data_IF_098741975615
#
_entry.id   IF_098741975615
#
_cell.length_a   1.000
_cell.length_b   1.000
_cell.length_c   1.000
_cell.angle_alpha   90.00
_cell.angle_beta   90.00
_cell.angle_gamma   90.00
#
_symmetry.space_group_name_H-M   'P 1'
#
loop_
_entity.id
_entity.type
_entity.pdbx_description
1 polymer ?
#
# COMPACT_ATOMS: atom_id res chain seq x y z
N UNK A 1 10.51 -22.84 3.26
CA UNK A 1 9.19 -22.40 2.66
C UNK A 1 9.89 -21.62 1.25
N UNK A 2 9.60 -22.15 -0.29
CA UNK A 2 9.56 -21.72 -1.39
C UNK A 2 9.03 -19.57 -1.57
N UNK A 3 9.00 -19.05 -1.40
CA UNK A 3 8.22 -17.87 -1.86
C UNK A 3 8.53 -17.00 -2.84
N UNK A 4 7.06 -16.40 -3.58
CA UNK A 4 7.51 -15.77 -4.56
C UNK A 4 6.53 -14.25 -4.16
N UNK A 5 7.59 -13.30 -4.51
CA UNK A 5 7.24 -12.05 -4.19
C UNK A 5 6.81 -11.09 -5.24
N UNK A 6 5.77 -11.13 -5.98
CA UNK A 6 5.37 -9.73 -7.04
C UNK A 6 5.75 -8.74 -6.45
N UNK A 7 6.08 -7.49 -7.34
CA UNK A 7 6.82 -6.19 -6.55
C UNK A 7 7.52 -5.88 -5.77
N UNK A 8 8.15 -7.03 -5.95
CA UNK A 8 9.59 -6.93 -4.25
C UNK A 8 10.19 -5.52 -4.73
N UNK A 9 10.15 -4.83 -5.39
CA UNK A 9 11.50 -3.83 -5.50
C UNK A 9 10.33 -2.72 -4.70
N UNK A 10 8.77 -2.82 -4.60
CA UNK A 10 7.90 -2.11 -4.48
C UNK A 10 8.41 -1.27 -2.77
N UNK A 11 7.90 -0.92 -1.76
CA UNK A 11 7.83 -0.27 -0.39
C UNK A 11 7.73 -1.15 0.36
N UNK A 12 6.46 -1.88 0.29
CA UNK A 12 5.94 -3.35 0.96
C UNK A 12 7.02 -4.23 0.55
N UNK A 13 6.81 -4.46 -0.68
CA UNK A 13 7.23 -5.60 -1.37
C UNK A 13 9.00 -6.02 -0.84
N UNK A 14 9.72 -5.01 -1.18
CA UNK A 14 11.38 -5.30 0.00
C UNK A 14 11.06 -5.99 1.32
N UNK A 15 10.51 -5.36 1.90
CA UNK A 15 10.49 -5.39 3.38
C UNK A 15 9.66 -6.80 3.44
N UNK A 16 8.85 -7.50 2.88
CA UNK A 16 8.77 -8.38 2.70
C UNK A 16 9.57 -9.54 2.18
N UNK A 17 10.22 -9.31 1.21
CA UNK A 17 11.16 -10.00 1.14
C UNK A 17 12.52 -10.21 1.92
N UNK A 18 12.94 -9.13 2.74
CA UNK A 18 13.63 -9.12 3.55
C UNK A 18 12.93 -10.05 4.87
N UNK A 19 12.11 -9.90 5.50
CA UNK A 19 11.37 -10.77 6.42
C UNK A 19 11.53 -11.99 6.00
N UNK A 20 10.71 -12.58 4.80
CA UNK A 20 10.83 -13.74 4.37
C UNK A 20 12.21 -14.72 4.46
N UNK A 21 14.03 -13.61 3.92
CA UNK A 21 14.97 -14.42 4.19
C UNK A 21 15.45 -14.42 5.48
N UNK A 22 14.89 -13.51 6.22
CA UNK A 22 15.25 -13.28 7.94
C UNK A 22 14.53 -14.92 8.31
N UNK A 23 13.55 -14.95 7.89
CA UNK A 23 13.02 -16.44 8.55
C UNK A 23 13.14 -18.02 7.71
N UNK A 24 14.44 -17.76 6.69
CA UNK A 24 14.95 -18.68 6.31
C UNK A 24 14.11 -19.41 5.21
N UNK A 25 13.14 -18.55 4.68
CA UNK A 25 12.46 -18.59 3.28
C UNK A 25 13.37 -18.42 2.28
N UNK A 26 13.05 -19.60 1.16
CA UNK A 26 13.45 -19.52 -0.28
C UNK A 26 12.99 -18.40 -1.33
N UNK A 27 13.34 -17.00 -1.73
CA UNK A 27 12.70 -16.46 -1.44
C UNK A 27 13.42 -15.42 -3.63
N UNK A 28 12.18 -15.87 -3.95
CA UNK A 28 11.98 -14.97 -5.55
C UNK A 28 11.05 -13.62 -5.52
N UNK A 29 12.10 -12.43 -5.66
CA UNK A 29 10.98 -11.70 -5.82
C UNK A 29 11.09 -10.87 -7.17
N UNK A 30 9.44 -10.14 -7.69
CA UNK A 30 9.78 -9.71 -8.84
C UNK A 30 9.65 -7.96 -9.23
N UNK A 31 10.53 -7.60 -10.37
CA UNK A 31 10.03 -6.13 -11.01
C UNK A 31 11.23 -5.83 -11.42
N UNK A 32 10.46 -4.52 -12.14
CA UNK A 32 10.78 -4.18 -13.31
C UNK A 32 12.30 -3.17 -13.71
N UNK A 33 13.02 -2.66 -12.04
CA UNK A 33 13.92 -2.14 -11.67
C UNK A 33 15.17 -2.69 -11.38
N UNK A 34 15.82 -2.90 -12.35
CA UNK A 34 16.98 -3.62 -11.68
C UNK A 34 17.95 -2.79 -10.92
N UNK A 35 18.24 -1.79 -10.82
CA UNK A 35 18.34 -1.05 -9.95
C UNK A 35 18.28 -0.80 -8.29
N UNK A 36 16.86 -0.85 -8.57
CA UNK A 36 15.81 -1.16 -7.56
C UNK A 36 16.28 -2.56 -6.71
N UNK A 37 16.24 -3.83 -7.70
CA UNK A 37 16.41 -5.28 -7.23
C UNK A 37 17.55 -5.41 -6.91
N UNK A 38 18.93 -4.44 -7.31
CA UNK A 38 20.22 -4.84 -6.92
C UNK A 38 20.35 -3.85 -5.27
N UNK A 39 19.61 -3.43 -5.20
CA UNK A 39 19.57 -2.64 -3.78
C UNK A 39 18.58 -3.13 -2.80
N UNK A 40 17.28 -3.94 -3.12
CA UNK A 40 16.93 -5.16 -2.26
C UNK A 40 17.94 -6.14 -1.83
N UNK A 41 18.38 -7.27 -2.96
CA UNK A 41 19.27 -7.80 -2.79
C UNK A 41 20.39 -7.28 -1.51
N UNK A 42 21.07 -6.18 -2.20
CA UNK A 42 22.27 -5.37 -1.04
C UNK A 42 21.73 -5.93 0.55
N UNK A 43 20.81 -5.28 0.61
CA UNK A 43 20.05 -5.34 2.03
C UNK A 43 19.28 -6.14 3.00
N UNK A 44 19.54 -7.36 2.14
CA UNK A 44 18.87 -8.76 2.08
C UNK A 44 19.90 -9.42 3.36
N UNK A 45 19.23 -9.73 4.63
CA UNK A 45 19.81 -10.28 6.08
C UNK A 45 20.31 -11.84 5.63
N UNK A 46 19.58 -12.37 4.41
CA UNK A 46 20.19 -13.66 3.54
C UNK A 46 20.00 -13.44 2.14
N UNK A 47 20.51 -14.68 0.97
CA UNK A 47 20.35 -14.85 0.02
C UNK A 47 19.07 -14.34 -0.83
N UNK A 48 18.52 -13.76 -1.79
CA UNK A 48 17.47 -13.90 -2.66
C UNK A 48 17.61 -13.76 -3.61
N UNK A 49 16.84 -14.09 -4.65
CA UNK A 49 16.81 -14.14 -6.09
C UNK A 49 15.62 -13.16 -6.59
N UNK A 50 16.50 -12.55 -7.85
CA UNK A 50 15.38 -11.44 -8.35
C UNK A 50 15.38 -11.93 -9.81
N UNK A 51 13.99 -11.80 -10.51
CA UNK A 51 13.31 -11.87 -11.84
C UNK A 51 12.86 -10.74 -12.75
N UNK A 52 13.10 -10.30 -13.30
CA UNK A 52 12.76 -8.88 -13.72
C UNK A 52 11.50 -9.57 -14.38
N UNK A 53 10.25 -8.83 -14.25
CA UNK A 53 9.39 -9.10 -14.77
C UNK A 53 8.41 -7.36 -14.96
N UNK A 54 7.75 -7.46 -15.91
CA UNK A 54 7.18 -6.51 -16.33
C UNK A 54 5.61 -6.86 -16.69
N UNK A 55 4.33 -7.01 -15.88
CA UNK A 55 3.17 -7.53 -15.99
C UNK A 55 2.68 -7.00 -17.38
N UNK A 56 1.78 -7.54 -18.00
CA UNK A 56 0.92 -7.24 -19.13
C UNK A 56 2.10 -7.21 -20.71
N UNK A 57 2.71 -7.54 -20.14
CA UNK A 57 4.35 -8.00 -21.19
C UNK A 57 4.20 -9.21 -21.71
N UNK A 58 4.73 -9.44 -23.31
CA UNK A 58 4.62 -10.70 -24.25
C UNK A 58 4.94 -12.33 -23.41
N UNK A 59 5.78 -12.11 -22.24
CA UNK A 59 6.57 -13.24 -21.55
C UNK A 59 5.95 -12.96 -20.48
N UNK A 60 5.30 -12.03 -19.40
CA UNK A 60 5.01 -12.31 -18.20
C UNK A 60 4.29 -13.54 -17.69
N UNK A 61 3.72 -13.90 -18.22
CA UNK A 61 2.49 -15.43 -17.80
C UNK A 61 3.78 -16.15 -17.92
N UNK A 62 4.62 -16.88 -18.82
CA UNK A 62 5.59 -17.41 -18.96
C UNK A 62 6.67 -17.10 -17.78
N UNK A 63 7.50 -16.21 -17.43
CA UNK A 63 8.02 -15.81 -16.86
C UNK A 63 8.00 -15.91 -15.39
N UNK A 64 6.69 -15.75 -15.31
CA UNK A 64 6.47 -15.55 -13.65
C UNK A 64 5.77 -17.50 -13.61
N UNK A 65 5.49 -18.04 -14.11
CA UNK A 65 4.93 -19.39 -14.06
C UNK A 65 6.58 -20.91 -14.01
N UNK A 66 7.35 -19.64 -14.76
CA UNK A 66 9.11 -20.81 -14.42
C UNK A 66 9.35 -20.10 -12.92
N UNK A 67 9.48 -19.22 -12.37
CA UNK A 67 9.61 -18.29 -11.37
C UNK A 67 8.66 -18.92 -9.97
N UNK A 68 7.58 -19.39 -10.41
CA UNK A 68 6.63 -19.50 -8.98
C UNK A 68 6.73 -21.47 -9.16
N UNK A 69 7.46 -22.30 -10.74
CA UNK A 69 7.04 -23.51 -9.97
C UNK A 69 8.02 -23.86 -8.92
N UNK A 70 7.05 -24.91 -7.93
CA UNK A 70 6.97 -25.64 -6.98
C UNK A 70 7.10 -24.45 -5.49
N UNK A 71 6.24 -23.21 -6.27
CA UNK A 71 6.25 -22.13 -5.05
C UNK A 71 4.98 -22.56 -3.73
N UNK A 72 5.69 -22.24 -2.52
CA UNK A 72 4.16 -22.92 -1.87
C UNK A 72 3.65 -21.99 -1.49
N UNK A 73 3.68 -20.69 -1.85
CA UNK A 73 3.38 -19.27 -1.93
C UNK A 73 3.27 -18.37 -2.68
N UNK A 74 2.86 -16.77 -3.42
CA UNK A 74 2.80 -16.18 -3.90
C UNK A 74 2.15 -14.97 -2.59
N UNK A 75 3.21 -13.77 -2.72
CA UNK A 75 2.55 -12.33 -1.99
C UNK A 75 2.69 -11.22 -3.07
N UNK A 76 1.31 -11.00 -3.70
CA UNK A 76 0.68 -10.36 -4.72
C UNK A 76 1.38 -8.69 -4.26
N UNK A 77 2.32 -8.05 -4.49
CA UNK A 77 2.11 -6.75 -3.95
C UNK A 77 1.96 -5.58 -5.41
N UNK A 78 2.56 -6.51 -6.57
CA UNK A 78 2.59 -5.74 -7.74
C UNK A 78 1.33 -5.03 -7.83
N UNK A 79 1.35 -3.63 -8.06
CA UNK A 79 0.58 -2.52 -8.26
C UNK A 79 1.28 -1.25 -8.67
N UNK A 80 0.44 -0.80 -9.68
CA UNK A 80 0.28 0.89 -9.51
C UNK A 80 -0.95 1.64 -8.58
N UNK A 81 0.10 2.43 -7.50
CA UNK A 81 -0.56 3.19 -6.59
C UNK A 81 -0.28 4.97 -6.68
N UNK A 82 -1.01 5.09 -6.95
CA UNK A 82 -1.14 6.87 -7.61
C UNK A 82 -2.70 7.58 -7.56
N UNK A 83 -2.90 8.46 -7.22
CA UNK A 83 -4.08 9.24 -7.24
C UNK A 83 -4.18 10.02 -8.85
N UNK A 84 -3.56 9.31 -9.58
CA UNK A 84 -3.73 10.09 -10.80
C UNK A 84 -2.76 9.34 -11.90
N UNK A 85 -3.32 9.01 -12.89
CA UNK A 85 -2.65 8.42 -14.63
C UNK A 85 -3.52 7.91 -15.03
N UNK A 86 -3.30 7.21 -16.13
CA UNK A 86 -4.28 6.52 -17.51
C UNK A 86 -4.79 5.21 -16.64
N UNK A 87 -6.40 5.48 -16.99
CA UNK A 87 -6.66 3.79 -16.81
C UNK A 87 -6.58 2.73 -17.22
N UNK A 88 -5.46 2.78 -18.31
CA UNK A 88 -4.67 1.45 -19.40
C UNK A 88 -3.89 1.01 -18.26
N UNK A 89 -2.90 2.05 -18.02
CA UNK A 89 -1.65 2.14 -16.76
C UNK A 89 -2.16 0.73 -15.70
N UNK A 90 -3.23 1.71 -14.84
CA UNK A 90 -3.92 0.83 -13.71
C UNK A 90 -4.33 -0.34 -13.85
N UNK A 91 -5.03 -0.50 -14.98
CA UNK A 91 -5.42 -1.61 -15.11
C UNK A 91 -4.65 -2.54 -15.85
N UNK A 92 -3.58 -2.39 -16.19
CA UNK A 92 -2.32 -3.64 -16.53
C UNK A 92 -1.80 -3.65 -15.29
N UNK A 93 -1.34 -2.66 -14.63
CA UNK A 93 -1.00 -3.02 -13.35
C UNK A 93 -1.27 -3.62 -12.14
N UNK A 94 -2.79 -3.40 -11.76
CA UNK A 94 -3.39 -3.96 -10.84
C UNK A 94 -4.60 -4.58 -11.40
N UNK A 95 -5.11 -4.83 -12.54
CA UNK A 95 -5.87 -6.29 -13.14
C UNK A 95 -5.19 -7.14 -13.75
N UNK A 96 -4.58 -6.86 -15.23
CA UNK A 96 -3.98 -7.49 -15.50
C UNK A 96 -2.81 -8.43 -14.77
N UNK A 97 -2.44 -7.72 -13.57
CA UNK A 97 -0.69 -8.18 -13.16
C UNK A 97 -1.95 -9.51 -12.07
N UNK A 98 -3.05 -8.93 -11.71
CA UNK A 98 -3.71 -9.93 -10.59
C UNK A 98 -3.83 -11.35 -11.48
N UNK A 99 -4.56 -11.10 -12.98
CA UNK A 99 -4.66 -12.05 -13.56
C UNK A 99 -4.05 -13.08 -13.71
N UNK A 100 -2.79 -12.58 -14.38
CA UNK A 100 -1.26 -13.53 -14.64
C UNK A 100 -1.06 -13.99 -13.12
N UNK A 101 -1.13 -13.34 -12.02
CA UNK A 101 -0.79 -14.29 -11.07
C UNK A 101 -1.71 -15.43 -10.62
N UNK A 102 -3.24 -15.26 -10.91
CA UNK A 102 -4.13 -16.12 -10.60
C UNK A 102 -4.06 -17.37 -11.85
N UNK A 103 -3.36 -17.12 -12.44
CA UNK A 103 -3.79 -18.46 -13.72
C UNK A 103 -2.25 -18.80 -13.33
N UNK A 104 -1.40 -18.38 -12.89
CA UNK A 104 -0.11 -19.38 -12.57
C UNK A 104 -0.04 -19.90 -10.99
N UNK A 105 -1.15 -19.27 -9.97
CA UNK A 105 -1.42 -19.91 -8.98
C UNK A 105 -1.66 -21.30 -9.24
N UNK A 106 -2.90 -21.34 -10.21
CA UNK A 106 -3.80 -22.23 -10.33
C UNK A 106 -2.82 -23.27 -11.13
N UNK A 107 -2.30 -23.15 -12.64
CA UNK A 107 -1.28 -23.94 -13.18
C UNK A 107 0.04 -24.35 -11.90
N UNK A 108 0.06 -23.84 -10.89
CA UNK A 108 1.66 -24.65 -10.99
C UNK A 108 0.89 -24.92 -8.75
N UNK A 109 -0.27 -24.78 -8.99
CA UNK A 109 -0.70 -25.45 -7.75
C UNK A 109 -0.14 -24.81 -6.41
N UNK A 110 -0.04 -23.93 -6.67
CA UNK A 110 0.44 -23.01 -5.56
C UNK A 110 -0.91 -22.72 -4.67
N UNK A 111 -0.44 -23.52 -3.04
CA UNK A 111 -1.32 -23.37 -2.42
C UNK A 111 -2.23 -22.01 -1.82
N UNK A 112 -1.26 -21.17 -1.47
CA UNK A 112 -1.58 -19.92 -0.78
C UNK A 112 -1.01 -18.30 -1.79
N UNK A 113 -2.02 -17.77 -1.49
CA UNK A 113 -2.12 -16.12 -1.89
C UNK A 113 -2.49 -15.46 -1.02
N UNK A 114 -1.44 -14.52 -0.70
CA UNK A 114 -1.86 -13.03 -0.04
C UNK A 114 -1.26 -12.15 -0.91
N UNK A 115 -2.71 -11.42 -1.12
CA UNK A 115 -3.26 -10.07 -2.59
C UNK A 115 -2.99 -9.18 -1.33
N UNK A 116 -1.96 -7.76 -1.69
CA UNK A 116 -2.45 -6.49 -1.21
C UNK A 116 -3.08 -5.14 -1.74
N UNK A 117 -4.13 -5.53 -1.26
CA UNK A 117 -5.43 -4.40 -1.74
C UNK A 117 -5.40 -3.30 -0.97
N UNK A 118 -6.17 -2.74 -1.51
CA UNK A 118 -5.99 -1.29 -0.53
C UNK A 118 -7.76 -1.00 0.39
N UNK A 119 -7.75 -0.01 1.60
CA UNK A 119 -8.61 0.36 2.41
C UNK A 119 -9.61 1.49 1.66
N UNK A 120 -8.50 2.32 0.46
CA UNK A 120 -8.97 3.56 -0.64
C UNK A 120 -10.20 2.93 -0.84
N UNK A 121 -10.66 1.48 -1.13
CA UNK A 121 -12.14 1.12 -1.60
C UNK A 121 -13.27 1.74 -0.59
N UNK A 122 -12.84 1.70 0.62
CA UNK A 122 -13.67 2.52 1.62
C UNK A 122 -14.23 3.82 1.56
N UNK A 123 -12.93 4.33 0.46
CA UNK A 123 -13.40 6.09 0.41
C UNK A 123 -14.41 6.56 -0.31
N UNK A 124 -14.93 7.39 0.19
CA UNK A 124 -16.47 8.05 -0.46
C UNK A 124 -16.78 9.56 -0.09
N UNK A 125 -15.51 10.30 -0.04
CA UNK A 125 -15.89 12.01 0.15
C UNK A 125 -16.51 11.70 1.90
N UNK A 126 -16.58 11.37 2.72
CA UNK A 126 -17.38 11.32 4.29
C UNK A 126 -16.58 10.93 5.34
N UNK A 127 -17.00 11.44 6.00
CA UNK A 127 -16.48 10.29 7.16
C UNK A 127 -16.68 9.44 7.69
N UNK A 128 -15.85 9.03 7.90
CA UNK A 128 -16.19 6.85 8.44
C UNK A 128 -15.10 7.02 9.11
N UNK A 129 -15.59 6.21 10.58
CA UNK A 129 -14.98 5.20 11.54
C UNK A 129 -15.26 4.34 11.43
N UNK A 130 -13.87 3.51 12.09
CA UNK A 130 -14.00 1.76 12.49
C UNK A 130 -14.85 0.98 11.21
N UNK A 131 -14.27 1.38 10.05
CA UNK A 131 -14.82 0.46 9.29
C UNK A 131 -14.32 -0.83 9.18
N UNK A 132 -15.33 -1.50 8.39
CA UNK A 132 -14.96 -3.19 8.95
C UNK A 132 -14.72 -3.14 7.52
N UNK A 133 -14.49 -5.13 7.55
CA UNK A 133 -14.20 -5.65 6.46
C UNK A 133 -15.20 -5.71 5.35
N UNK A 134 -16.38 -6.02 5.86
CA UNK A 134 -17.50 -6.45 4.71
C UNK A 134 -18.86 -5.12 5.04
N UNK A 135 -18.27 -3.86 5.13
CA UNK A 135 -18.63 -2.57 5.01
C UNK A 135 -18.68 -2.17 3.45
N UNK A 136 -20.37 -1.61 3.18
CA UNK A 136 -20.75 -1.21 1.37
C UNK A 136 -19.56 -0.54 1.41
N UNK A 137 -19.37 -1.00 -0.30
CA UNK A 137 -18.42 0.40 -0.56
C UNK A 137 -18.82 1.21 -1.53
N UNK A 138 -18.42 2.28 -1.36
CA UNK A 138 -19.09 3.83 -2.65
C UNK A 138 -18.36 3.44 -3.45
N UNK A 139 -19.33 4.34 -4.78
CA UNK A 139 -18.19 4.43 -5.78
C UNK A 139 -17.11 5.07 -5.77
N UNK A 140 -15.90 4.14 -6.73
CA UNK A 140 -14.78 4.24 -6.55
C UNK A 140 -14.44 5.67 -6.81
N UNK A 141 -13.68 6.09 -5.80
CA UNK A 141 -13.16 7.55 -6.00
C UNK A 141 -12.50 7.98 -7.34
N UNK A 142 -11.45 7.15 -7.74
CA UNK A 142 -10.78 7.25 -9.01
C UNK A 142 -10.50 6.25 -9.69
N UNK A 143 -9.65 6.04 -11.11
CA UNK A 143 -9.38 4.64 -11.68
C UNK A 143 -8.35 3.95 -10.90
N UNK A 144 -7.60 4.20 -10.25
CA UNK A 144 -6.76 3.27 -8.79
C UNK A 144 -7.57 2.33 -8.26
N UNK A 145 -8.97 3.28 -7.40
CA UNK A 145 -9.73 2.46 -6.52
C UNK A 145 -10.57 1.53 -6.87
N UNK A 146 -10.94 2.43 -8.82
CA UNK A 146 -11.32 0.97 -9.36
C UNK A 146 -11.11 -0.48 -10.03
N UNK A 147 -9.60 0.20 -10.28
CA UNK A 147 -8.91 -1.34 -10.58
C UNK A 147 -8.24 -2.40 -9.67
N UNK A 148 -8.31 -1.52 -8.60
CA UNK A 148 -8.19 -2.29 -7.16
C UNK A 148 -9.37 -3.13 -6.58
N UNK A 149 -10.43 -2.56 -6.70
CA UNK A 149 -11.39 -3.01 -6.76
C UNK A 149 -11.85 -4.32 -7.76
N UNK A 150 -11.92 -4.26 -9.05
CA UNK A 150 -11.84 -5.30 -9.79
C UNK A 150 -11.05 -6.04 -9.92
N UNK A 151 -9.42 -5.85 -9.51
CA UNK A 151 -8.51 -6.83 -8.98
C UNK A 151 -9.10 -7.35 -7.29
N UNK A 152 -9.51 -7.48 -6.55
CA UNK A 152 -9.70 -7.94 -5.20
C UNK A 152 -10.97 -9.00 -5.74
N UNK A 153 -12.02 -8.63 -6.93
CA UNK A 153 -13.30 -9.10 -6.94
C UNK A 153 -12.73 -10.56 -7.88
N UNK A 154 -11.43 -10.35 -8.65
CA UNK A 154 -10.79 -11.46 -9.11
C UNK A 154 -10.34 -12.56 -8.29
N UNK A 155 -9.70 -12.05 -7.49
CA UNK A 155 -9.34 -13.22 -6.07
C UNK A 155 -9.99 -13.43 -5.82
N UNK A 156 -11.31 -13.01 -4.88
CA UNK A 156 -12.24 -13.72 -4.69
C UNK A 156 -12.97 -14.27 -4.95
N UNK A 157 -12.78 -14.71 -6.64
CA UNK A 157 -13.20 -15.63 -7.28
C UNK A 157 -12.29 -16.75 -7.91
N UNK A 158 -11.25 -16.88 -7.50
CA UNK A 158 -10.46 -17.45 -8.05
C UNK A 158 -10.52 -18.55 -8.03
N UNK A 159 -11.23 -19.50 -6.96
CA UNK A 159 -11.10 -20.64 -6.41
C UNK A 159 -9.59 -20.79 -5.78
N UNK A 160 -8.65 -20.43 -5.41
CA UNK A 160 -7.69 -21.02 -4.53
C UNK A 160 -7.90 -21.41 -3.20
N UNK A 161 -7.56 -22.41 -2.74
CA UNK A 161 -7.52 -22.90 -1.55
C UNK A 161 -7.23 -22.24 -0.60
N UNK A 162 -6.27 -21.03 -0.66
CA UNK A 162 -6.11 -20.45 0.81
C UNK A 162 -5.30 -18.92 0.20
N UNK A 163 -6.53 -17.88 0.04
CA UNK A 163 -6.57 -16.62 0.03
C UNK A 163 -6.67 -15.83 0.84
N UNK A 164 -5.60 -14.74 1.48
CA UNK A 164 -5.64 -14.20 2.23
C UNK A 164 -5.77 -11.77 1.21
N UNK A 165 -6.43 -10.85 1.63
CA UNK A 165 -6.59 -10.05 0.91
C UNK A 165 -6.01 -9.17 2.27
N UNK A 166 -5.28 -8.34 2.23
CA UNK A 166 -5.04 -7.13 3.01
C UNK A 166 -4.80 -5.89 2.38
N UNK A 167 -5.95 -5.13 3.04
CA UNK A 167 -6.46 -3.59 3.02
C UNK A 167 -4.75 -3.07 3.87
N UNK A 168 -3.55 -2.30 3.82
CA UNK A 168 -2.86 -1.74 4.28
C UNK A 168 -3.37 -0.20 4.50
N UNK A 169 -3.63 0.47 5.55
CA UNK A 169 -3.48 2.25 5.42
C UNK A 169 -2.18 2.69 5.51
N UNK A 170 -2.66 3.60 4.31
CA UNK A 170 -1.16 4.75 4.46
C UNK A 170 -0.11 4.10 5.15
N UNK A 171 0.87 3.44 4.68
CA UNK A 171 1.88 3.30 4.87
C UNK A 171 2.99 3.97 4.77
N UNK A 172 3.96 4.07 6.28
CA UNK A 172 4.84 4.45 6.24
C UNK A 172 6.02 3.73 6.77
N UNK A 173 7.57 4.49 6.66
CA UNK A 173 8.79 3.90 6.95
C UNK A 173 9.53 4.19 6.49
N UNK A 174 10.76 3.32 6.99
CA UNK A 174 12.49 3.58 6.25
C UNK A 174 11.91 2.61 4.74
N UNK A 175 12.33 3.68 3.53
CA UNK A 175 12.31 3.28 2.25
C UNK A 175 10.93 3.50 1.52
N UNK A 176 10.17 4.52 2.34
CA UNK A 176 9.08 4.97 1.63
C UNK A 176 9.21 6.16 0.68
N UNK A 177 8.81 6.00 -0.24
CA UNK A 177 9.05 7.32 -1.59
C UNK A 177 7.99 7.93 -1.93
N UNK A 178 6.92 7.77 -1.35
CA UNK A 178 5.36 8.04 -1.39
C UNK A 178 5.04 9.17 -0.50
N UNK A 179 4.70 8.85 0.33
CA UNK A 179 3.84 9.27 1.85
C UNK A 179 4.14 10.45 2.39
N UNK A 180 5.81 10.10 3.30
CA UNK A 180 6.17 10.86 3.82
C UNK A 180 6.90 11.81 3.41
N UNK A 181 7.51 11.68 2.07
CA UNK A 181 8.46 12.48 1.58
C UNK A 181 7.49 13.92 0.91
N UNK A 182 6.38 13.37 0.58
CA UNK A 182 5.07 13.91 0.23
C UNK A 182 4.68 15.36 1.17
N UNK A 183 4.46 14.55 2.64
CA UNK A 183 3.99 15.26 3.25
C UNK A 183 5.28 16.46 4.18
N UNK A 184 6.25 16.00 3.69
CA UNK A 184 7.63 16.39 4.23
C UNK A 184 8.37 17.94 3.31
N UNK A 185 7.13 17.59 1.65
CA UNK A 185 7.59 18.77 0.44
C UNK A 185 6.51 19.36 1.02
N UNK A 186 5.22 19.30 1.33
CA UNK A 186 4.10 20.54 1.86
C UNK A 186 4.81 20.96 2.80
N UNK A 187 5.33 20.73 4.35
CA UNK A 187 5.67 21.33 5.22
C UNK A 187 6.94 22.44 5.04
N UNK A 188 7.91 21.71 4.20
CA UNK A 188 9.26 22.78 3.56
C UNK A 188 8.67 24.24 2.64
N UNK A 189 7.45 24.13 1.86
CA UNK A 189 7.19 24.57 1.27
C UNK A 189 6.17 26.14 1.68
N UNK A 190 5.75 25.47 2.73
CA UNK A 190 4.37 26.69 3.39
C UNK A 190 3.57 25.93 4.39
N UNK A 191 2.64 27.04 5.06
CA UNK A 191 1.44 26.25 5.85
C UNK A 191 0.77 25.36 5.20
N UNK A 192 0.62 24.08 5.75
CA UNK A 192 0.00 23.01 5.66
C UNK A 192 -1.36 23.41 5.79
N UNK A 193 -2.32 23.44 4.45
CA UNK A 193 -3.78 23.21 4.51
C UNK A 193 -4.29 22.73 5.30
N UNK A 194 -5.13 22.96 6.07
CA UNK A 194 -6.01 22.44 7.25
C UNK A 194 -7.86 22.58 7.02
N UNK A 195 -8.53 21.54 6.44
CA UNK A 195 -9.36 21.84 5.98
C UNK A 195 -10.41 21.54 6.72
N UNK A 196 -11.77 21.42 6.57
CA UNK A 196 -13.24 21.80 7.66
C UNK A 196 -12.37 22.27 8.63
N UNK A 197 -12.71 21.03 9.73
CA UNK A 197 -12.82 21.31 11.71
C UNK A 197 -11.43 21.25 11.91
N UNK A 198 -10.45 20.48 10.93
CA UNK A 198 -9.48 19.97 11.17
C UNK A 198 -8.89 19.10 12.22
N UNK A 199 -10.10 18.27 12.72
CA UNK A 199 -10.25 17.17 13.91
C UNK A 199 -10.49 15.61 13.11
N UNK A 200 -9.89 15.87 11.80
CA UNK A 200 -9.60 14.25 11.01
C UNK A 200 -9.03 13.51 12.06
N UNK A 201 -10.04 12.80 11.93
CA UNK A 201 -9.50 11.29 12.41
C UNK A 201 -8.55 10.38 11.13
N UNK A 202 -7.82 9.73 11.17
CA UNK A 202 -7.23 8.67 10.47
C UNK A 202 -5.80 7.69 10.80
N UNK A 203 -5.91 6.40 9.76
CA UNK A 203 -4.80 5.54 10.65
C UNK A 203 -3.67 5.61 10.05
N UNK A 204 -2.76 5.20 10.30
CA UNK A 204 -1.11 4.52 9.73
C UNK A 204 -0.90 3.74 9.75
N UNK A 205 0.12 3.12 9.31
CA UNK A 205 0.50 1.88 9.26
C UNK A 205 1.92 1.41 9.07
N UNK A 206 2.71 1.58 10.43
CA UNK A 206 3.90 0.83 9.89
C UNK A 206 4.39 0.10 9.02
N UNK A 207 5.45 0.47 8.39
CA UNK A 207 6.02 -0.68 7.49
C UNK A 207 6.13 -2.72 8.65
N UNK A 208 6.97 -2.29 9.31
CA UNK A 208 6.99 -3.58 10.31
C UNK A 208 5.92 -4.16 10.51
N UNK A 209 5.12 -3.63 10.62
CA UNK A 209 3.79 -3.46 11.57
C UNK A 209 2.53 -4.52 10.35
N UNK A 210 2.92 -3.94 8.90
CA UNK A 210 2.02 -4.68 7.78
C UNK A 210 2.81 -6.02 7.56
N UNK A 211 4.25 -5.57 7.44
CA UNK A 211 4.79 -6.87 7.21
C UNK A 211 4.63 -7.90 8.07
N UNK A 212 4.69 -8.00 9.34
CA UNK A 212 4.21 -8.78 10.69
C UNK A 212 2.22 -9.10 10.26
N UNK A 213 1.56 -8.24 9.82
CA UNK A 213 0.50 -9.08 9.32
C UNK A 213 0.56 -9.72 8.32
N UNK A 214 1.19 -9.22 7.30
CA UNK A 214 1.48 -9.94 5.61
C UNK A 214 2.26 -11.53 6.00
N UNK A 215 3.11 -11.56 7.20
CA UNK A 215 3.74 -12.46 7.37
C UNK A 215 2.98 -13.63 8.34
N UNK A 216 2.25 -13.15 9.07
CA UNK A 216 0.78 -14.15 9.65
C UNK A 216 -0.10 -14.79 8.55
N UNK A 217 -0.73 -13.84 7.89
CA UNK A 217 -1.38 -14.47 6.76
C UNK A 217 -1.05 -15.55 5.81
N UNK A 218 0.45 -15.20 5.66
CA UNK A 218 1.01 -16.23 4.94
C UNK A 218 1.45 -17.33 5.72
N UNK A 219 1.82 -17.14 7.03
CA UNK A 219 2.06 -18.27 8.14
C UNK A 219 1.39 -19.32 8.65
N UNK A 220 -0.33 -18.54 9.18
CA UNK A 220 -1.07 -18.87 9.99
C UNK A 220 -2.19 -19.91 9.59
N UNK A 221 -2.87 -20.99 9.79
CA UNK A 221 -4.15 -21.19 9.26
C UNK A 221 -5.05 -20.06 8.96
N UNK A 222 -5.47 -19.82 7.69
CA UNK A 222 -6.89 -19.01 7.27
C UNK A 222 -8.38 -19.57 7.75
N UNK A 223 -9.12 -18.59 7.99
CA UNK A 223 -10.33 -18.96 8.66
C UNK A 223 -11.32 -19.87 7.95
N UNK A 224 -10.71 -19.26 6.51
CA UNK A 224 -11.80 -19.39 5.34
C UNK A 224 -11.07 -19.72 3.98
N UNK A 225 -11.45 -19.90 3.09
CA UNK A 225 -11.14 -20.28 1.39
C UNK A 225 -10.33 -18.63 0.96
N UNK A 226 -11.25 -17.88 1.66
CA UNK A 226 -10.78 -16.18 1.40
C UNK A 226 -11.01 -15.68 2.34
N UNK A 227 -10.18 -14.73 3.12
CA UNK A 227 -10.06 -14.22 4.14
C UNK A 227 -9.53 -12.51 3.94
N UNK A 228 -10.61 -11.71 4.70
CA UNK A 228 -10.00 -10.33 4.60
C UNK A 228 -9.96 -9.56 5.68
N UNK A 229 -8.76 -8.54 5.69
CA UNK A 229 -7.99 -8.08 6.62
C UNK A 229 -7.72 -6.59 6.28
N UNK A 230 -8.57 -5.80 7.52
CA UNK A 230 -7.70 -4.48 7.40
C UNK A 230 -6.67 -4.53 8.22
N UNK A 231 -5.51 -3.64 7.55
CA UNK A 231 -4.52 -3.24 8.41
C UNK A 231 -4.28 -2.25 8.72
N UNK A 232 -4.00 -1.43 9.34
CA UNK A 232 -3.72 -0.48 10.30
C UNK A 232 -2.55 -0.51 11.96
N UNK A 233 -2.08 0.13 12.49
CA UNK A 233 -1.41 0.47 13.31
C UNK A 233 -2.58 0.07 14.64
N UNK A 234 -4.05 0.45 14.41
CA UNK A 234 -4.71 0.09 14.95
C UNK A 234 -4.95 1.75 16.46
N UNK A 235 -4.14 2.49 15.90
CA UNK A 235 -4.14 3.95 17.07
C UNK A 235 -4.49 4.96 16.08
N UNK A 236 -5.78 5.38 16.11
CA UNK A 236 -6.79 6.11 14.87
C UNK A 236 -6.31 7.70 16.04
N UNK A 237 -5.31 8.43 14.86
CA UNK A 237 -4.91 10.01 15.58
C UNK A 237 -5.57 10.93 15.00
N UNK A 238 -5.42 11.98 15.09
CA UNK A 238 -5.67 13.36 14.73
C UNK A 238 -4.53 13.85 13.38
N UNK A 239 -5.20 14.20 12.36
CA UNK A 239 -4.13 14.51 11.29
C UNK A 239 -2.58 15.65 12.04
N UNK A 240 -3.90 16.53 12.65
CA UNK A 240 -2.67 17.79 13.12
C UNK A 240 -1.61 17.24 14.23
N UNK A 241 -2.03 16.19 15.34
CA UNK A 241 -1.11 15.26 15.90
C UNK A 241 -0.10 14.55 14.98
N UNK A 242 -0.21 13.47 14.41
CA UNK A 242 0.67 13.41 13.53
C UNK A 242 1.57 14.47 12.45
N UNK A 243 0.91 15.33 12.44
CA UNK A 243 1.72 16.28 11.57
C UNK A 243 3.22 17.02 12.53
N UNK A 244 2.68 17.31 14.02
CA UNK A 244 3.19 17.88 14.68
C UNK A 244 4.14 16.83 15.51
N UNK A 245 3.92 15.15 15.57
CA UNK A 245 4.98 14.23 15.48
C UNK A 245 5.94 14.51 14.71
N UNK A 246 5.35 14.49 13.09
CA UNK A 246 6.49 14.28 12.42
C UNK A 246 7.29 15.56 12.28
N UNK A 247 6.54 16.98 12.42
CA UNK A 247 7.43 18.13 12.67
C UNK A 247 8.66 18.11 13.52
N UNK A 248 8.27 17.50 14.61
CA UNK A 248 9.17 17.52 15.50
C UNK A 248 10.33 16.80 15.32
N UNK A 249 10.06 15.61 14.49
CA UNK A 249 11.02 13.93 14.30
C UNK A 249 12.02 14.60 13.39
N UNK A 250 11.20 15.11 12.00
CA UNK A 250 12.28 15.63 11.51
C UNK A 250 12.79 16.93 11.11
N UNK A 251 12.75 17.60 12.36
CA UNK A 251 13.09 19.05 12.79
C UNK A 251 12.98 20.15 11.89
N UNK A 252 11.56 19.93 11.24
CA UNK A 252 10.69 20.89 10.72
C UNK A 252 9.69 22.14 11.35
N UNK A 253 9.80 23.00 11.11
CA UNK A 253 8.27 24.15 11.42
C UNK A 253 7.15 23.27 10.81
N UNK A 254 6.05 22.99 11.86
CA UNK A 254 4.78 23.07 11.93
C UNK A 254 3.77 24.76 11.26
N UNK A 255 3.61 25.05 10.14
CA UNK A 255 2.86 26.16 9.84
C UNK A 255 1.30 25.37 9.48
N UNK A 256 0.17 26.06 9.89
CA UNK A 256 -1.12 25.74 9.28
C UNK A 256 -1.82 26.49 9.14
N UNK A 257 -2.37 26.64 7.97
CA UNK A 257 -3.49 27.53 7.52
C UNK A 257 -4.88 26.67 7.23
N UNK A 258 -5.74 27.79 7.73
CA UNK A 258 -7.19 27.09 7.61
C UNK A 258 -7.96 27.17 6.05
N UNK A 259 -8.37 26.22 5.60
CA UNK A 259 -8.75 26.57 3.96
C UNK A 259 -9.97 25.88 4.04
N UNK A 260 -11.22 26.44 3.45
CA UNK A 260 -12.64 25.96 3.08
C UNK A 260 -12.46 24.83 2.18
N UNK A 261 -13.16 23.43 2.32
CA UNK A 261 -13.14 22.63 1.42
C UNK A 261 -13.61 22.99 0.43
N UNK A 262 -14.26 23.98 0.28
CA UNK A 262 -15.38 24.10 -1.20
C UNK A 262 -14.57 24.14 -1.99
N UNK A 263 -13.08 25.47 -1.38
CA UNK A 263 -12.29 26.04 -2.33
C UNK A 263 -11.46 25.06 -3.08
N UNK A 264 -10.88 24.48 -1.97
CA UNK A 264 -10.10 23.27 -2.12
C UNK A 264 -10.54 22.16 -3.34
N UNK A 265 -11.62 22.00 -3.29
CA UNK A 265 -12.16 21.14 -3.78
C UNK A 265 -12.29 21.41 -5.19
N UNK A 266 -12.73 23.29 -5.79
CA UNK A 266 -12.67 23.75 -6.93
C UNK A 266 -11.45 23.78 -7.45
N UNK A 267 -10.62 23.88 -7.01
CA UNK A 267 -9.39 24.17 -7.10
C UNK A 267 -8.18 22.75 -7.85
N UNK A 268 -8.68 21.94 -7.42
CA UNK A 268 -8.56 20.33 -7.10
C UNK A 268 -9.17 20.04 -8.34
N UNK A 269 -10.50 20.28 -9.20
CA UNK A 269 -11.29 20.14 -10.32
C UNK A 269 -10.69 20.50 -11.12
N UNK A 270 -10.32 21.87 -10.96
CA UNK A 270 -9.54 22.71 -11.83
C UNK A 270 -8.18 22.22 -12.51
N UNK A 271 -7.26 22.16 -11.77
CA UNK A 271 -5.78 21.26 -11.96
C UNK A 271 -6.07 20.29 -12.70
N UNK A 272 -7.31 19.02 -12.13
CA UNK A 272 -7.40 17.87 -12.48
C UNK A 272 -7.96 18.57 -14.65
N UNK A 273 -8.70 19.42 -14.58
CA UNK A 273 -9.20 19.07 -15.77
C UNK A 273 -8.18 19.67 -16.72
N UNK A 274 -6.98 20.72 -16.19
CA UNK A 274 -5.96 21.38 -17.05
C UNK A 274 -5.41 20.35 -17.30
N UNK A 275 -4.95 19.24 -16.55
CA UNK A 275 -3.95 18.28 -16.24
C UNK A 275 -4.65 17.34 -17.82
N UNK A 276 -6.01 16.62 -17.59
CA UNK A 276 -6.39 16.49 -18.77
C UNK A 276 -6.69 16.70 -20.07
N UNK A 277 -6.80 18.19 -20.61
CA UNK A 277 -6.38 18.36 -21.47
C UNK A 277 -5.44 18.46 -22.10
N UNK A 278 -3.88 19.33 -20.76
CA UNK A 278 -2.58 19.73 -21.50
C UNK A 278 -2.17 18.13 -21.22
N UNK A 279 -0.64 18.80 -20.50
CA UNK A 279 0.38 17.74 -20.18
C UNK A 279 0.12 15.68 -20.07
N UNK A 280 -1.05 15.75 -19.50
CA UNK A 280 -1.73 14.39 -18.64
C UNK A 280 -0.62 14.06 -17.33
N UNK A 281 0.25 15.05 -16.99
CA UNK A 281 1.00 14.64 -15.86
C UNK A 281 0.15 15.27 -14.72
N UNK A 282 0.72 14.20 -13.46
CA UNK A 282 -0.21 14.40 -12.41
C UNK A 282 0.02 15.87 -11.76
N UNK A 283 -1.48 16.16 -11.44
CA UNK A 283 -1.22 17.60 -10.85
C UNK A 283 -0.91 17.79 -9.64
N UNK A 284 -0.45 18.94 -9.13
CA UNK A 284 0.02 19.25 -7.92
C UNK A 284 -1.02 18.79 -6.62
N UNK A 285 -2.24 18.90 -6.48
CA UNK A 285 -3.32 18.16 -6.20
C UNK A 285 -4.27 17.63 -6.77
N UNK A 286 -4.88 16.46 -6.70
CA UNK A 286 -5.92 15.75 -6.78
C UNK A 286 -6.86 15.68 -6.05
N UNK A 287 -8.45 15.97 -6.52
CA UNK A 287 -9.85 16.05 -5.62
C UNK A 287 -9.84 14.73 -4.53
N UNK A 288 -9.06 13.49 -4.98
CA UNK A 288 -8.70 12.37 -4.21
C UNK A 288 -7.48 12.75 -3.00
N UNK A 289 -6.30 13.03 -3.09
CA UNK A 289 -5.05 13.42 -2.14
C UNK A 289 -5.62 14.14 -1.42
N UNK A 290 -6.48 15.79 -1.36
CA UNK A 290 -7.19 17.01 -0.99
C UNK A 290 -8.42 15.96 -0.09
N UNK A 291 -8.86 14.61 -0.60
CA UNK A 291 -10.28 14.66 0.05
C UNK A 291 -9.33 13.78 1.12
N UNK A 292 -9.07 12.81 1.09
CA UNK A 292 -8.09 11.55 2.51
C UNK A 292 -7.71 12.64 2.89
N UNK A 293 -7.06 14.00 2.96
CA UNK A 293 -6.76 14.85 4.10
C UNK A 293 -7.75 15.86 4.49
N UNK A 294 -8.89 15.56 4.38
CA UNK A 294 -10.22 16.28 4.67
C UNK A 294 -11.00 15.42 5.26
N UNK A 295 -11.40 14.35 4.94
CA UNK A 295 -12.46 13.37 6.15
C UNK A 295 -11.55 12.30 6.65
N UNK A 296 -12.31 11.93 7.86
CA UNK A 296 -11.57 10.89 8.71
C UNK A 296 -12.17 9.57 8.24
N UNK A 297 -10.70 8.80 8.21
CA UNK A 297 -11.16 7.32 8.05
C UNK A 297 -10.35 6.36 8.56
N UNK A 298 -11.23 5.76 9.73
CA UNK A 298 -10.14 4.67 10.36
C UNK A 298 -10.68 3.28 10.23
N UNK A 299 -10.25 1.94 10.61
CA UNK A 299 -10.27 0.84 10.41
C UNK A 299 -10.59 0.12 11.64
N UNK A 300 -11.57 -0.59 11.68
CA UNK A 300 -11.48 -1.85 12.62
C UNK A 300 -10.73 -2.98 12.00
N UNK A 301 -9.65 -3.61 12.80
CA UNK A 301 -8.73 -4.24 12.55
C UNK A 301 -8.95 -5.62 13.62
N UNK A 302 -10.21 -5.67 14.02
CA UNK A 302 -10.51 -6.96 14.89
C UNK A 302 -9.96 -8.01 14.53
N UNK A 303 -10.81 -8.40 13.10
CA UNK A 303 -10.43 -9.75 12.63
C UNK A 303 -9.57 -10.07 12.60
N UNK A 304 -8.09 -9.53 11.98
CA UNK A 304 -6.67 -9.35 11.78
C UNK A 304 -6.23 -9.51 13.15
N UNK A 305 -6.66 -8.92 14.52
CA UNK A 305 -6.54 -9.66 15.99
C UNK A 305 -6.82 -10.91 15.83
N UNK A 306 -8.40 -11.29 16.23
CA UNK A 306 -8.59 -12.40 16.69
C UNK A 306 -8.60 -13.56 15.95
N UNK A 307 -8.12 -13.43 14.62
CA UNK A 307 -8.13 -15.09 13.69
C UNK A 307 -6.93 -15.14 12.95
N UNK A 308 -5.79 -13.99 13.33
CA UNK A 308 -4.58 -14.43 13.29
C UNK A 308 -3.62 -14.03 14.28
N UNK A 309 -4.20 -13.13 15.47
CA UNK A 309 -3.02 -13.44 16.42
C UNK A 309 -2.53 -12.21 16.13
N UNK A 310 -2.62 -11.50 15.20
CA UNK A 310 -1.96 -9.96 15.09
C UNK A 310 -2.07 -8.61 15.73
N UNK A 311 -1.32 -8.10 16.45
CA UNK A 311 -0.56 -6.77 16.89
C UNK A 311 0.38 -6.38 16.36
N UNK A 312 -0.09 -5.01 16.37
CA UNK A 312 1.18 -4.02 16.21
C UNK A 312 2.33 -3.92 17.43
N UNK A 313 3.24 -4.33 16.63
CA UNK A 313 4.67 -4.43 17.51
C UNK A 313 5.22 -2.80 18.11
N UNK A 314 5.37 -1.82 16.70
CA UNK A 314 5.32 -0.43 16.81
C UNK A 314 4.87 0.57 16.83
N UNK A 315 4.67 1.56 17.59
CA UNK A 315 4.02 2.41 17.66
C UNK A 315 4.08 3.51 17.12
N UNK A 316 2.94 4.77 16.07
CA UNK A 316 3.11 5.24 15.19
C UNK A 316 3.77 6.57 15.85
N UNK A 317 4.51 6.91 17.11
CA UNK A 317 5.70 7.66 17.28
C UNK A 317 6.90 6.94 17.16
N UNK A 318 6.84 6.11 17.42
CA UNK A 318 8.04 5.28 17.09
C UNK A 318 8.66 4.92 15.70
N UNK A 319 7.81 4.66 14.88
CA UNK A 319 7.68 4.18 13.42
C UNK A 319 7.84 5.59 13.06
N UNK A 320 7.35 6.59 13.39
CA UNK A 320 7.96 8.24 12.84
C UNK A 320 9.48 8.59 12.81
N UNK A 321 10.03 8.12 14.74
CA UNK A 321 11.10 8.78 14.80
C UNK A 321 12.20 7.40 14.06
N UNK A 322 11.59 6.67 14.04
CA UNK A 322 12.57 5.42 13.39
C UNK A 322 12.83 5.48 11.58
N UNK A 323 11.67 6.00 10.48
CA UNK A 323 11.70 6.88 9.52
C UNK A 323 12.62 7.86 9.55
N UNK A 324 12.36 8.99 10.32
CA UNK A 324 13.07 10.33 10.77
C UNK A 324 14.64 10.02 11.12
N UNK A 325 15.44 9.40 11.68
CA UNK A 325 16.57 8.67 11.54
C UNK A 325 17.22 7.81 10.60
N UNK A 326 16.06 7.19 9.72
CA UNK A 326 16.94 6.52 8.46
C UNK A 326 17.14 7.69 7.76
N UNK A 327 15.98 8.50 7.79
CA UNK A 327 15.95 9.70 6.47
C UNK A 327 17.12 10.15 6.58
N UNK A 328 17.68 10.29 7.90
CA UNK A 328 19.00 11.59 8.06
C UNK A 328 20.06 11.11 7.44
N UNK A 329 20.20 9.60 8.01
CA UNK A 329 21.08 8.51 7.31
C UNK A 329 21.02 8.17 5.45
N UNK A 330 20.53 8.25 5.42
CA UNK A 330 19.93 8.21 3.55
C UNK A 330 19.73 9.54 2.62
N UNK A 331 20.20 10.55 3.18
CA UNK A 331 19.98 11.80 2.58
C UNK A 331 21.49 11.94 2.85
N UNK A 332 22.28 11.94 3.21
CA UNK A 332 24.06 12.54 3.09
C UNK A 332 24.44 11.02 2.33
#
# INVERSE_FOLDING_TARGET
>A
MKLVVTGGTGFLGRHLVWRAAAEGSDVVFTGRNTKAAADVIRHSPAPVRWQALEHGGADAQRILAETAHNADAIVHCAALSSPWGRYEDFRRANVVSTTEVLAVCRANSVRRLVHISTPSLYFGFADSLAIREDADLPVPANDYVRTKLAAEALVKQAGLPEVAILRPRALFGPWDKTLVPRILRVMTKGPNPIMRSGDIQLDLTYIDNAVDAAWLALTNPLPRAVSIYNVSNGEPRELLDVLSVMAREFGLPLRTRKVPWALVELFAHALEFSARVGSGREPSLTRYSAGVLAFSQTLDISALRDELGWRPTVSIDEGIRRHANWWREYQT
#
